data_IF_267116416631
#
_entry.id   IF_267116416631
#
_cell.length_a   1.000
_cell.length_b   1.000
_cell.length_c   1.000
_cell.angle_alpha   90.00
_cell.angle_beta   90.00
_cell.angle_gamma   90.00
#
_symmetry.space_group_name_H-M   'P 1'
#
loop_
_entity.id
_entity.type
_entity.pdbx_description
1 polymer ?
#
# COMPACT_ATOMS: atom_id res chain seq x y z
N UNK A 1 3.51 -27.72 5.31
CA UNK A 1 3.25 -27.68 3.75
C UNK A 1 3.33 -26.50 2.99
N UNK A 2 4.09 -26.00 2.54
CA UNK A 2 3.76 -24.72 1.73
C UNK A 2 3.22 -24.80 0.78
N UNK A 3 2.37 -23.92 0.30
CA UNK A 3 1.60 -24.25 -1.17
C UNK A 3 1.51 -23.29 -2.07
N UNK A 4 1.97 -22.84 -3.36
CA UNK A 4 2.02 -22.19 -3.93
C UNK A 4 0.58 -22.31 -5.34
N UNK A 5 0.10 -21.36 -5.18
CA UNK A 5 -1.10 -21.33 -5.71
C UNK A 5 -1.41 -19.99 -6.81
N UNK A 6 -1.41 -20.16 -8.69
CA UNK A 6 -1.68 -19.01 -9.25
C UNK A 6 -3.16 -18.20 -9.05
N UNK A 7 -3.25 -17.27 -8.38
CA UNK A 7 -4.82 -16.81 -8.38
C UNK A 7 -5.30 -16.78 -10.23
N UNK A 8 -4.40 -16.62 -11.05
CA UNK A 8 -4.69 -16.32 -12.59
C UNK A 8 -5.41 -17.76 -13.16
N UNK A 9 -4.74 -18.70 -12.82
CA UNK A 9 -4.55 -19.72 -13.40
C UNK A 9 -5.22 -21.00 -12.28
N UNK A 10 -5.42 -22.27 -12.87
CA UNK A 10 -5.58 -23.45 -12.04
C UNK A 10 -4.24 -24.08 -10.98
N UNK A 11 -3.08 -23.49 -11.69
CA UNK A 11 -2.03 -24.25 -11.99
C UNK A 11 -1.83 -23.89 -10.13
N UNK A 12 -0.89 -24.80 -9.19
CA UNK A 12 -0.58 -25.11 -8.00
C UNK A 12 -0.06 -25.59 -7.95
N UNK A 13 1.47 -26.08 -7.03
CA UNK A 13 2.15 -26.83 -6.10
C UNK A 13 1.45 -28.40 -5.74
N UNK A 14 2.03 -29.28 -6.21
CA UNK A 14 1.15 -30.52 -5.74
C UNK A 14 1.78 -31.48 -5.36
N UNK A 15 1.95 -32.14 -4.58
CA UNK A 15 2.49 -33.56 -4.01
C UNK A 15 1.69 -34.51 -4.77
N UNK A 16 2.30 -35.82 -5.41
CA UNK A 16 1.85 -37.32 -6.02
C UNK A 16 2.07 -38.20 -5.35
N UNK A 17 1.39 -38.68 -4.37
CA UNK A 17 1.87 -39.81 -3.74
C UNK A 17 1.68 -41.46 -4.47
N UNK A 18 2.82 -41.99 -5.01
CA UNK A 18 2.21 -43.66 -5.43
C UNK A 18 1.46 -44.06 -4.57
N UNK A 19 1.53 -44.31 -3.57
CA UNK A 19 1.22 -44.99 -2.28
C UNK A 19 0.04 -44.54 -1.14
N UNK A 20 0.05 -44.77 -0.42
CA UNK A 20 -0.20 -44.13 1.19
C UNK A 20 -0.20 -43.03 1.66
N UNK A 21 -0.82 -41.68 1.73
CA UNK A 21 -0.22 -40.32 2.30
C UNK A 21 -1.02 -40.46 3.32
N UNK A 22 -0.44 -40.63 4.29
CA UNK A 22 -0.57 -40.13 6.22
C UNK A 22 -0.36 -38.58 6.13
N UNK A 23 -1.54 -37.51 6.22
CA UNK A 23 -1.67 -36.06 6.44
C UNK A 23 -1.53 -35.97 8.06
N UNK A 24 -0.71 -34.86 8.04
CA UNK A 24 -0.57 -34.09 9.71
C UNK A 24 -0.03 -33.04 9.14
N UNK A 25 -0.15 -31.97 10.88
CA UNK A 25 0.82 -30.50 10.51
C UNK A 25 -0.52 -29.87 9.79
N UNK A 26 -0.11 -28.86 8.99
CA UNK A 26 -0.71 -27.22 8.49
C UNK A 26 0.22 -26.74 7.37
N UNK A 27 -1.44 -26.44 6.39
CA UNK A 27 -0.81 -26.20 5.21
C UNK A 27 -0.91 -24.86 5.16
N UNK A 28 0.08 -24.35 4.95
CA UNK A 28 -0.07 -23.08 4.29
C UNK A 28 0.19 -22.34 3.07
N UNK A 29 -0.71 -21.55 2.28
CA UNK A 29 -0.93 -20.89 1.03
C UNK A 29 -0.23 -19.82 1.26
N UNK A 30 0.93 -19.55 0.00
CA UNK A 30 1.35 -18.46 -0.62
C UNK A 30 0.79 -18.47 -2.15
N UNK A 31 0.98 -17.23 -2.37
CA UNK A 31 1.11 -16.89 -3.97
C UNK A 31 1.32 -15.77 -4.28
N UNK A 32 1.80 -15.54 -5.72
CA UNK A 32 1.99 -14.27 -5.97
C UNK A 32 1.12 -13.08 -5.99
N UNK A 33 1.35 -12.29 -6.02
CA UNK A 33 0.39 -10.83 -6.59
C UNK A 33 -0.39 -11.25 -7.86
N UNK A 34 -1.78 -11.32 -7.55
CA UNK A 34 -2.34 -11.12 -8.98
C UNK A 34 -3.69 -11.60 -9.16
N UNK A 35 -4.10 -11.00 -10.60
CA UNK A 35 -5.93 -11.10 -10.41
C UNK A 35 -6.90 -12.28 -9.93
N UNK A 36 -7.27 -12.28 -8.85
CA UNK A 36 -8.05 -13.75 -8.23
C UNK A 36 -9.48 -13.48 -8.97
N UNK A 37 -9.20 -14.30 -10.25
CA UNK A 37 -11.06 -14.27 -10.98
C UNK A 37 -11.67 -15.59 -10.15
N UNK A 38 -12.36 -15.23 -9.31
CA UNK A 38 -13.50 -15.82 -9.16
C UNK A 38 -13.00 -16.96 -7.40
N UNK A 39 -14.19 -17.37 -7.44
CA UNK A 39 -13.35 -18.61 -6.43
C UNK A 39 -12.57 -20.08 -6.76
N UNK A 40 -11.70 -20.56 -6.68
CA UNK A 40 -10.60 -21.49 -7.26
C UNK A 40 -10.23 -22.37 -6.23
N UNK A 41 -10.30 -23.54 -7.11
CA UNK A 41 -10.45 -24.75 -6.22
C UNK A 41 -9.08 -25.38 -6.69
N UNK A 42 -7.75 -26.01 -6.16
CA UNK A 42 -6.66 -26.47 -6.00
C UNK A 42 -6.45 -27.75 -5.53
N UNK A 43 -6.00 -28.44 -6.68
CA UNK A 43 -5.33 -29.86 -5.94
C UNK A 43 -4.16 -29.77 -5.87
N UNK A 44 -3.93 -29.87 -4.63
CA UNK A 44 -2.53 -29.63 -3.90
C UNK A 44 -1.84 -31.08 -3.47
N UNK A 45 -2.61 -32.16 -3.30
CA UNK A 45 -2.31 -33.28 -3.17
C UNK A 45 -2.65 -34.62 -3.65
N UNK A 46 -2.55 -35.12 -4.36
CA UNK A 46 -2.80 -36.69 -4.72
C UNK A 46 -2.48 -37.91 -3.85
N UNK A 47 -3.27 -38.89 -3.93
CA UNK A 47 -2.62 -40.02 -3.25
C UNK A 47 -3.82 -41.50 -4.15
N UNK A 48 -2.95 -42.67 -4.04
CA UNK A 48 -3.90 -43.93 -4.06
C UNK A 48 -4.97 -44.24 -2.64
N UNK A 49 -4.40 -43.38 -1.45
CA UNK A 49 -4.94 -43.70 -0.63
C UNK A 49 -4.66 -42.20 -0.01
N UNK A 50 -5.94 -42.00 1.13
CA UNK A 50 -5.23 -40.15 1.92
C UNK A 50 -5.80 -40.91 3.64
N UNK A 51 -5.14 -41.06 4.16
CA UNK A 51 -5.03 -41.34 5.99
C UNK A 51 -4.83 -40.47 6.78
N UNK A 52 -5.91 -39.69 7.51
CA UNK A 52 -5.83 -38.49 8.68
C UNK A 52 -5.78 -37.18 7.60
N UNK A 53 -5.53 -36.15 8.41
CA UNK A 53 -6.14 -34.98 7.86
C UNK A 53 -5.05 -33.95 7.90
N UNK A 54 -4.80 -32.37 7.34
CA UNK A 54 -4.63 -31.95 8.10
C UNK A 54 -4.81 -30.70 9.31
N UNK A 55 -3.86 -30.37 9.94
CA UNK A 55 -4.66 -29.84 11.38
C UNK A 55 -5.25 -28.60 10.92
N UNK A 56 -4.70 -27.79 10.41
CA UNK A 56 -4.98 -26.47 10.25
C UNK A 56 -4.76 -25.84 8.62
N UNK A 57 -5.04 -25.13 7.64
CA UNK A 57 -5.06 -24.38 6.59
C UNK A 57 -4.96 -22.91 6.98
N UNK A 58 -4.03 -22.18 6.53
CA UNK A 58 -3.94 -20.55 6.34
C UNK A 58 -3.10 -19.99 5.05
N UNK A 59 -3.55 -18.76 4.82
CA UNK A 59 -3.76 -18.29 3.86
C UNK A 59 -2.52 -17.07 3.88
N UNK A 60 -1.59 -16.31 3.57
CA UNK A 60 -0.88 -15.06 3.74
C UNK A 60 -1.36 -13.82 3.21
N UNK A 61 -2.53 -14.15 2.32
CA UNK A 61 -3.66 -12.69 2.01
C UNK A 61 -4.59 -12.27 3.03
N UNK A 62 -4.39 -11.08 2.67
CA UNK A 62 -5.35 -9.99 4.06
C UNK A 62 -6.45 -10.58 3.79
N UNK A 63 -7.01 -10.71 2.96
CA UNK A 63 -8.89 -11.37 2.66
C UNK A 63 -8.96 -12.56 2.40
N UNK A 64 -8.78 -13.52 2.06
CA UNK A 64 -8.86 -14.66 1.68
C UNK A 64 -7.95 -16.29 2.54
N UNK A 65 -9.09 -16.61 3.24
CA UNK A 65 -9.04 -17.56 4.09
C UNK A 65 -8.62 -19.20 3.06
N UNK A 66 -7.82 -20.03 3.30
CA UNK A 66 -7.21 -21.29 2.99
C UNK A 66 -8.05 -22.51 3.71
N UNK A 67 -8.98 -23.29 2.66
CA UNK A 67 -10.01 -24.38 3.07
C UNK A 67 -9.52 -25.30 2.60
N UNK A 68 -9.31 -26.32 3.22
CA UNK A 68 -9.52 -27.93 2.58
C UNK A 68 -10.58 -28.95 2.35
N UNK A 69 -10.41 -29.23 1.04
CA UNK A 69 -11.58 -30.39 0.80
C UNK A 69 -11.00 -31.38 0.94
N UNK A 70 -10.91 -32.95 1.37
CA UNK A 70 -11.07 -33.97 1.52
C UNK A 70 -11.81 -34.89 0.42
N UNK A 71 -10.92 -35.77 -0.08
CA UNK A 71 -11.19 -37.05 -1.49
C UNK A 71 -10.37 -38.36 -0.80
N UNK A 72 -11.27 -39.33 -0.90
CA UNK A 72 -10.24 -40.66 -0.96
C UNK A 72 -8.93 -40.85 -1.68
N UNK A 73 -9.11 -39.66 -2.51
CA UNK A 73 -7.48 -40.10 -3.45
C UNK A 73 -6.96 -38.62 -3.55
N UNK A 74 -7.22 -37.10 -3.09
CA UNK A 74 -7.38 -35.87 -3.32
C UNK A 74 -7.60 -35.08 -2.23
N UNK A 75 -6.70 -34.29 -1.68
CA UNK A 75 -6.93 -33.01 -1.51
C UNK A 75 -6.89 -31.91 -1.80
N UNK A 76 -7.70 -30.75 -1.96
CA UNK A 76 -8.30 -29.90 -2.49
C UNK A 76 -8.08 -28.31 -1.71
N UNK A 77 -6.92 -27.57 -2.34
CA UNK A 77 -7.36 -26.09 -1.30
C UNK A 77 -8.33 -25.17 -1.70
N UNK A 78 -9.16 -24.63 -1.37
CA UNK A 78 -9.89 -23.44 -1.80
C UNK A 78 -9.79 -22.21 -1.21
N UNK A 79 -9.54 -20.96 -1.91
CA UNK A 79 -9.48 -19.79 -1.49
C UNK A 79 -11.07 -19.10 -1.20
N UNK A 80 -11.43 -18.67 -0.19
CA UNK A 80 -12.84 -18.26 0.13
C UNK A 80 -12.61 -17.02 0.95
N UNK A 81 -13.48 -15.91 0.79
CA UNK A 81 -13.16 -14.78 1.54
C UNK A 81 -13.39 -14.53 3.24
N UNK A 82 -12.23 -14.30 3.65
CA UNK A 82 -12.19 -14.22 4.97
C UNK A 82 -13.74 -13.52 5.64
N UNK A 83 -13.67 -14.23 6.82
CA UNK A 83 -15.19 -14.18 7.32
C UNK A 83 -14.90 -13.54 8.93
N UNK A 84 -15.83 -11.88 9.32
CA UNK A 84 -15.72 -11.63 10.37
C UNK A 84 -16.17 -11.28 11.19
N UNK A 85 -16.77 -11.49 12.55
CA UNK A 85 -18.14 -11.38 13.11
C UNK A 85 -18.63 -10.16 13.20
N UNK A 86 -20.06 -10.01 12.95
CA UNK A 86 -20.81 -8.86 12.58
C UNK A 86 -20.42 -7.87 14.42
N UNK A 87 -20.28 -6.76 14.52
CA UNK A 87 -20.25 -6.20 15.81
C UNK A 87 -21.07 -6.43 16.60
N UNK A 88 -20.62 -7.05 18.16
CA UNK A 88 -21.86 -7.76 18.91
C UNK A 88 -22.70 -6.07 19.41
N UNK A 89 -22.66 -4.75 18.76
CA UNK A 89 -23.39 -3.82 19.41
C UNK A 89 -24.62 -3.57 18.49
N UNK A 90 -24.75 -4.21 17.73
CA UNK A 90 -25.98 -4.21 16.77
C UNK A 90 -26.60 -5.16 17.12
N UNK A 91 -28.04 -4.84 17.55
CA UNK A 91 -29.20 -6.29 18.23
C UNK A 91 -29.63 -7.29 17.69
N UNK A 92 -28.94 -7.58 16.07
CA UNK A 92 -29.77 -7.81 15.23
C UNK A 92 -29.55 -9.34 14.84
N UNK A 93 -28.03 -10.07 14.81
CA UNK A 93 -27.91 -11.11 14.57
C UNK A 93 -26.08 -11.03 15.30
N UNK A 94 -26.05 -12.42 15.62
CA UNK A 94 -25.08 -13.08 16.03
C UNK A 94 -24.72 -13.70 14.55
N UNK A 95 -23.99 -12.83 13.37
CA UNK A 95 -23.25 -13.41 12.51
C UNK A 95 -21.92 -13.19 12.36
N UNK A 96 -21.70 -14.00 10.88
CA UNK A 96 -20.49 -13.35 10.47
C UNK A 96 -20.52 -12.82 9.20
N UNK A 97 -19.71 -11.37 9.05
CA UNK A 97 -19.66 -11.10 7.23
C UNK A 97 -18.33 -11.27 6.51
N UNK A 98 -18.18 -11.31 5.08
CA UNK A 98 -17.64 -11.19 4.27
C UNK A 98 -16.56 -9.98 5.06
N UNK A 99 -15.04 -10.27 4.89
CA UNK A 99 -14.17 -9.00 4.95
C UNK A 99 -14.40 -8.06 4.34
N UNK A 100 -13.97 -6.88 4.31
CA UNK A 100 -14.15 -5.57 3.29
C UNK A 100 -12.91 -4.81 3.61
N UNK A 101 -12.67 -4.55 2.13
CA UNK A 101 -11.16 -3.85 2.01
C UNK A 101 -10.98 -2.51 3.03
N UNK A 102 -11.95 -2.14 3.28
CA UNK A 102 -11.80 -1.28 4.36
C UNK A 102 -11.49 -1.40 5.67
N UNK A 103 -11.88 -3.06 6.36
CA UNK A 103 -11.42 -3.21 7.81
C UNK A 103 -10.04 -3.33 7.65
N UNK A 104 -8.98 -3.10 6.48
CA UNK A 104 -7.68 -2.82 6.69
C UNK A 104 -7.13 -1.93 6.85
N UNK A 105 -7.91 -0.39 6.68
CA UNK A 105 -7.70 0.83 6.78
C UNK A 105 -7.43 1.35 8.11
N UNK A 106 -6.82 2.00 8.06
CA UNK A 106 -6.00 2.83 8.94
C UNK A 106 -6.32 4.69 9.07
N UNK A 107 -6.38 4.74 7.87
CA UNK A 107 -6.89 6.35 7.80
C UNK A 107 -7.69 6.60 6.84
N UNK A 108 -8.66 8.21 7.06
CA UNK A 108 -10.04 8.41 6.59
C UNK A 108 -9.94 7.92 4.87
N UNK A 109 -8.67 8.83 4.68
CA UNK A 109 -8.97 8.52 3.22
C UNK A 109 -8.60 6.72 2.56
N UNK A 110 -7.44 6.06 3.29
CA UNK A 110 -7.84 4.98 3.22
C UNK A 110 -9.28 4.20 3.08
N UNK A 111 -9.70 4.31 4.36
CA UNK A 111 -10.81 3.99 4.54
C UNK A 111 -11.87 4.07 2.91
N UNK A 112 -11.93 5.81 2.54
CA UNK A 112 -12.50 6.12 1.35
C UNK A 112 -12.11 4.94 0.06
N UNK A 113 -10.86 5.12 -0.20
CA UNK A 113 -10.31 4.34 -1.10
C UNK A 113 -10.94 3.12 -1.15
N UNK A 114 -10.91 1.88 0.16
CA UNK A 114 -11.18 1.31 0.15
C UNK A 114 -12.41 0.76 0.08
N UNK A 115 -13.63 1.78 0.58
CA UNK A 115 -15.11 1.64 0.14
C UNK A 115 -15.09 1.47 -1.34
N UNK A 116 -14.64 2.45 -1.47
CA UNK A 116 -15.23 2.57 -3.10
C UNK A 116 -14.41 1.48 -4.19
N UNK A 117 -13.36 0.63 -3.89
CA UNK A 117 -13.27 -0.76 -4.68
C UNK A 117 -13.86 -1.66 -3.77
N UNK A 118 -14.77 -1.98 -2.55
CA UNK A 118 -15.87 -2.52 -2.13
C UNK A 118 -16.90 -2.60 -2.63
N UNK A 119 -17.38 -1.47 -3.47
CA UNK A 119 -18.33 -0.93 -4.34
C UNK A 119 -18.39 -1.23 -5.37
N UNK A 120 -17.09 -1.86 -6.56
CA UNK A 120 -17.18 -2.12 -7.78
C UNK A 120 -17.08 -4.04 -7.45
N UNK A 121 -17.52 -4.16 -8.78
CA UNK A 121 -18.32 -5.51 -8.99
C UNK A 121 -16.41 -6.64 -9.20
N UNK A 122 -16.80 -7.75 -7.97
CA UNK A 122 -15.64 -8.92 -8.72
C UNK A 122 -15.21 -8.74 -9.81
N UNK A 123 -15.60 -8.88 -10.84
CA UNK A 123 -15.20 -9.13 -12.57
C UNK A 123 -14.33 -7.40 -12.45
N UNK A 124 -14.26 -6.00 -12.18
CA UNK A 124 -13.47 -4.94 -12.03
C UNK A 124 -11.67 -5.55 -11.62
N UNK A 125 -10.71 -5.44 -12.50
CA UNK A 125 -9.50 -5.60 -12.48
C UNK A 125 -8.71 -4.92 -11.35
N UNK A 126 -9.49 -3.83 -10.60
CA UNK A 126 -9.06 -3.27 -9.47
C UNK A 126 -9.32 -4.53 -8.17
N UNK A 127 -10.56 -4.68 -8.41
CA UNK A 127 -11.03 -4.86 -7.08
C UNK A 127 -10.29 -6.52 -7.16
N UNK A 128 -10.31 -7.64 -7.79
CA UNK A 128 -9.66 -8.42 -8.13
C UNK A 128 -7.60 -8.40 -7.58
N UNK A 129 -7.49 -7.32 -7.89
CA UNK A 129 -6.12 -6.76 -7.73
C UNK A 129 -5.97 -6.89 -6.76
N UNK A 130 -6.71 -6.02 -5.46
CA UNK A 130 -6.56 -6.30 -4.13
C UNK A 130 -6.77 -7.26 -3.37
N UNK A 131 -7.76 -8.15 -3.89
CA UNK A 131 -8.71 -8.91 -2.96
C UNK A 131 -7.14 -10.14 -2.31
N UNK A 132 -5.84 -10.50 -3.50
CA UNK A 132 -5.53 -11.51 -3.26
C UNK A 132 -3.71 -10.52 -2.65
N UNK A 133 -4.03 -9.21 -2.12
CA UNK A 133 -3.29 -8.87 -1.30
C UNK A 133 -2.39 -9.53 -0.23
N UNK A 134 -1.20 -9.44 -0.25
CA UNK A 134 -0.49 -10.50 0.99
C UNK A 134 -0.72 -9.29 2.61
N UNK A 135 -1.48 -9.83 3.93
CA UNK A 135 -1.21 -9.67 5.30
C UNK A 135 0.07 -8.57 5.18
N UNK A 136 -0.78 -7.02 5.66
CA UNK A 136 -0.34 -5.39 5.80
C UNK A 136 0.21 -4.99 4.62
N UNK A 137 -0.05 -5.54 2.90
CA UNK A 137 0.10 -5.13 1.81
C UNK A 137 -1.33 -3.30 1.89
N UNK A 138 -2.74 -3.96 2.24
CA UNK A 138 -3.23 -3.32 1.64
C UNK A 138 -3.73 -1.87 1.91
N UNK A 139 -3.05 -1.21 3.27
CA UNK A 139 -2.90 0.28 3.93
C UNK A 139 -2.12 0.87 2.47
N UNK A 140 -0.79 0.79 1.99
CA UNK A 140 0.31 1.05 1.04
C UNK A 140 -0.69 1.22 -0.07
N UNK A 141 -1.17 0.43 -0.74
CA UNK A 141 -2.14 0.76 -2.17
C UNK A 141 -2.96 1.30 -2.04
N UNK A 142 -3.85 1.60 -0.70
CA UNK A 142 -4.76 2.36 -0.27
C UNK A 142 -4.55 3.67 -0.78
N UNK A 143 -3.22 4.08 0.36
CA UNK A 143 -2.77 5.25 0.17
C UNK A 143 -1.93 5.73 -1.65
N UNK A 144 -1.80 4.80 -2.35
CA UNK A 144 -1.23 5.05 -3.56
C UNK A 144 -2.69 5.53 -4.22
N UNK A 145 -3.68 4.59 -4.57
CA UNK A 145 -4.91 4.69 -4.32
C UNK A 145 -5.82 6.28 -4.48
N UNK A 146 -5.29 6.62 -3.18
CA UNK A 146 -6.03 7.57 -2.81
C UNK A 146 -5.52 9.22 -3.45
N UNK A 147 -4.66 9.23 -4.19
CA UNK A 147 -3.56 9.95 -4.74
C UNK A 147 -3.46 11.63 -3.81
N UNK A 148 -3.01 10.97 -2.72
CA UNK A 148 -2.81 11.91 -1.35
C UNK A 148 -1.57 12.46 -1.53
N UNK A 149 -0.70 11.22 -2.39
CA UNK A 149 0.86 11.42 -2.62
C UNK A 149 1.16 12.84 -3.83
N UNK A 150 0.06 12.71 -4.39
CA UNK A 150 0.21 13.71 -5.68
C UNK A 150 -0.51 15.01 -4.86
N UNK A 151 -1.46 14.76 -4.37
CA UNK A 151 -2.04 16.17 -3.40
C UNK A 151 -0.79 16.68 -2.42
N UNK A 152 0.38 16.28 -1.86
CA UNK A 152 0.96 16.48 -0.96
C UNK A 152 2.04 17.42 -1.87
N UNK A 153 2.14 16.49 -3.33
CA UNK A 153 3.91 17.06 -4.14
C UNK A 153 3.27 18.34 -4.58
N UNK A 154 1.90 18.45 -5.05
CA UNK A 154 1.18 19.77 -5.29
C UNK A 154 1.20 20.96 -4.47
N UNK A 155 0.61 20.83 -3.07
CA UNK A 155 1.04 21.46 -1.95
C UNK A 155 2.62 21.86 -1.61
N UNK A 156 3.11 21.24 -1.68
CA UNK A 156 4.75 21.25 -1.58
C UNK A 156 5.17 22.51 -2.50
N UNK A 157 4.69 22.05 -3.69
CA UNK A 157 5.17 23.04 -4.74
C UNK A 157 4.36 24.38 -4.64
N UNK A 158 3.22 24.53 -4.10
CA UNK A 158 2.21 25.68 -4.24
C UNK A 158 3.37 26.23 -2.94
N UNK A 159 3.77 25.73 -1.87
CA UNK A 159 4.01 26.39 -0.77
C UNK A 159 5.68 27.28 -1.11
N UNK A 160 6.69 26.39 -1.84
CA UNK A 160 7.68 26.39 -2.22
C UNK A 160 7.48 27.72 -3.63
N UNK A 161 6.57 28.08 -4.10
CA UNK A 161 6.24 29.21 -4.92
C UNK A 161 6.40 30.16 -4.46
N UNK A 162 4.93 30.40 -2.73
CA UNK A 162 4.70 31.41 -1.95
C UNK A 162 6.16 31.81 -1.37
N UNK A 163 7.21 30.98 -0.85
CA UNK A 163 8.19 31.18 -0.77
C UNK A 163 9.36 32.35 -1.58
N UNK A 164 9.25 31.75 -2.86
CA UNK A 164 10.06 32.39 -3.72
C UNK A 164 9.34 33.66 -4.20
N UNK A 165 8.04 34.09 -3.69
CA UNK A 165 7.38 34.99 -3.92
C UNK A 165 7.28 36.47 -2.81
N UNK A 166 7.62 35.74 -1.60
CA UNK A 166 7.66 36.23 -0.36
C UNK A 166 9.28 36.86 0.28
N UNK A 167 10.14 36.00 -0.57
CA UNK A 167 11.65 36.47 -0.32
C UNK A 167 12.06 37.95 -0.28
N UNK A 168 11.58 38.12 -1.54
CA UNK A 168 12.15 39.89 -2.23
C UNK A 168 11.05 40.85 -1.55
N UNK A 169 10.20 40.29 -1.16
CA UNK A 169 9.38 41.23 -0.47
C UNK A 169 9.79 41.38 0.76
N UNK A 170 10.25 40.30 1.47
CA UNK A 170 10.57 40.63 3.00
C UNK A 170 12.01 41.04 3.32
N UNK A 171 12.84 41.18 2.28
CA UNK A 171 14.70 41.56 2.06
C UNK A 171 14.21 43.35 1.48
N UNK A 172 13.38 43.49 0.79
CA UNK A 172 12.46 44.83 0.44
C UNK A 172 12.40 45.73 1.86
N UNK A 173 11.33 45.28 2.65
CA UNK A 173 11.04 45.48 3.59
C UNK A 173 11.58 45.78 4.90
N UNK A 174 12.73 44.92 5.17
CA UNK A 174 13.78 44.82 5.95
C UNK A 174 15.00 45.89 5.66
N UNK A 175 14.89 46.19 3.90
CA UNK A 175 16.32 46.92 3.66
C UNK A 175 15.55 48.48 3.76
N UNK A 176 13.65 48.61 3.87
CA UNK A 176 13.41 50.58 3.84
C UNK A 176 13.50 50.30 5.18
N UNK A 177 12.96 49.36 6.16
CA UNK A 177 13.00 49.96 7.49
C UNK A 177 14.13 49.97 8.12
N UNK A 178 15.48 49.36 7.38
CA UNK A 178 17.08 49.50 8.36
C UNK A 178 17.19 50.86 7.58
N UNK A 179 16.44 51.41 6.66
CA UNK A 179 16.98 52.83 5.73
C UNK A 179 16.11 53.75 6.26
N UNK A 180 15.34 53.67 7.27
CA UNK A 180 13.89 54.65 7.85
C UNK A 180 14.35 54.64 9.45
N UNK A 181 15.63 53.85 10.01
CA UNK A 181 16.08 54.07 11.20
C UNK A 181 16.28 55.05 11.58
N UNK A 182 16.67 55.96 13.12
CA UNK A 182 16.95 57.29 12.74
C UNK A 182 18.75 57.01 13.18
N UNK A 183 19.14 57.34 12.19
CA UNK A 183 20.98 57.06 11.99
C UNK A 183 21.63 55.85 11.60
N UNK A 184 20.48 55.32 11.15
CA UNK A 184 20.91 54.68 9.87
C UNK A 184 22.43 55.44 8.84
N UNK A 185 22.90 54.93 8.16
CA UNK A 185 23.69 55.58 7.44
C UNK A 185 23.26 55.28 5.93
N UNK A 186 22.71 55.80 4.64
CA UNK A 186 22.73 55.51 4.05
C UNK A 186 23.79 54.99 3.22
N UNK A 187 23.86 53.71 2.64
CA UNK A 187 24.93 53.32 2.39
C UNK A 187 24.81 54.09 0.97
N UNK A 188 25.43 55.29 0.47
CA UNK A 188 25.43 55.90 -0.66
C UNK A 188 27.24 54.81 -1.16
N UNK A 189 26.97 53.90 -2.10
CA UNK A 189 28.00 53.53 -3.05
C UNK A 189 29.23 54.93 -3.35
N UNK A 190 30.01 55.32 -2.59
CA UNK A 190 30.79 56.54 -2.92
C UNK A 190 31.93 56.01 -3.92
N UNK A 191 31.25 55.79 -5.03
CA UNK A 191 32.60 55.65 -6.16
C UNK A 191 33.56 56.39 -6.18
N UNK A 192 34.78 55.77 -5.08
CA UNK A 192 36.03 56.32 -5.09
C UNK A 192 36.89 55.89 -6.50
N UNK A 193 37.37 56.56 -7.22
CA UNK A 193 38.15 56.39 -8.58
C UNK A 193 39.03 56.25 -8.07
N UNK A 194 39.67 55.39 -8.05
CA UNK A 194 41.31 55.45 -7.87
C UNK A 194 42.74 56.76 -8.85
N UNK A 195 42.48 57.43 -8.04
CA UNK A 195 43.38 58.64 -8.59
C UNK A 195 44.69 57.89 -8.99
N UNK A 196 44.90 57.89 -10.17
CA UNK A 196 46.28 57.26 -10.81
C UNK A 196 47.35 58.12 -10.30
N UNK A 197 48.03 57.87 -9.50
CA UNK A 197 49.47 58.44 -9.05
C UNK A 197 50.26 58.22 -10.52
N UNK A 198 51.19 59.21 -11.30
CA UNK A 198 52.00 58.80 -12.16
C UNK A 198 53.38 58.81 -11.29
N UNK A 199 54.32 57.98 -11.01
CA UNK A 199 55.83 58.11 -10.35
C UNK A 199 56.30 59.49 -11.45
N UNK A 200 56.89 60.52 -10.84
CA UNK A 200 57.81 61.19 -11.64
C UNK A 200 59.10 60.73 -11.19
N UNK A 201 59.66 61.23 -12.62
CA UNK A 201 61.17 60.98 -12.89
C UNK A 201 61.68 62.48 -12.19
N UNK A 202 63.08 61.66 -11.81
CA UNK A 202 63.85 62.77 -11.15
C UNK A 202 65.28 62.43 -11.72
N UNK A 203 65.72 62.86 -12.03
CA UNK A 203 67.44 62.97 -13.22
C UNK A 203 68.66 62.65 -11.85
#
# INVERSE_FOLDING_TARGET
>A
YRVEADPQSNNSDRIAVSGTANLGGSVVHVGPDGNLAGERSYTILTANRINGAFSSASSEFAYLDANLGYDAQAVTLRLDRKRVPVDPSTPSTPGTRPVRFADAASTSNQRATANALDSLSGANPLYQYVLPLPEGAPAGVFDSLSGETHASVTSSLNNLSGLSRNLPFKSLRANLDAGLAPGAATAQAAGTSPASALPGSAA
#
